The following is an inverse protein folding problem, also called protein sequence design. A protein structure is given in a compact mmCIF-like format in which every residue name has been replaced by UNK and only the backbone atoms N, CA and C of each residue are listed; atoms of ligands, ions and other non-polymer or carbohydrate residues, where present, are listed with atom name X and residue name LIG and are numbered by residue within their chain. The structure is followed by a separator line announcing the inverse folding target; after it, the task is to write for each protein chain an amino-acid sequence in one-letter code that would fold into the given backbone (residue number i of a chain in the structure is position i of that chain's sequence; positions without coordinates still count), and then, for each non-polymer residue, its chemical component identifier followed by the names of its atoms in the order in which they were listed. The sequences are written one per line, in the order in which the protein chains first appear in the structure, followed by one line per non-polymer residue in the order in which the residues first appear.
data_IF_536786882635
#
_entry.id   IF_536786882635
#
_cell.length_a   1.000
_cell.length_b   1.000
_cell.length_c   1.000
_cell.angle_alpha   90.00
_cell.angle_beta   90.00
_cell.angle_gamma   90.00
#
_symmetry.space_group_name_H-M   'P 1'
#
loop_
_entity.id
_entity.type
_entity.pdbx_description
1 polymer ?
#
# COMPACT_ATOMS: atom_id res chain seq x y z
N UNK A 1 -35.64 -23.23 -0.23
CA UNK A 1 -36.24 -22.44 1.12
C UNK A 1 -35.61 -21.55 1.35
N UNK A 2 -36.10 -19.96 1.16
CA UNK A 2 -35.67 -18.82 1.39
C UNK A 2 -36.81 -18.18 1.27
N UNK A 3 -37.54 -17.43 2.19
CA UNK A 3 -37.88 -16.16 2.21
C UNK A 3 -37.79 -15.44 2.91
N UNK A 4 -37.20 -14.37 2.96
CA UNK A 4 -36.79 -13.34 3.48
C UNK A 4 -36.55 -12.80 4.58
N UNK A 5 -35.83 -12.47 4.91
CA UNK A 5 -35.63 -11.55 6.58
C UNK A 5 -35.80 -10.66 6.61
N UNK A 6 -37.03 -10.50 7.37
CA UNK A 6 -38.00 -9.41 7.38
C UNK A 6 -38.47 -9.44 8.60
N UNK A 7 -38.27 -10.49 9.46
CA UNK A 7 -38.42 -10.37 11.30
C UNK A 7 -37.77 -9.80 11.70
N UNK A 8 -37.12 -9.23 11.76
CA UNK A 8 -36.06 -8.38 13.11
C UNK A 8 -36.02 -7.05 12.94
N UNK A 9 -36.57 -6.42 12.27
CA UNK A 9 -36.61 -4.73 12.33
C UNK A 9 -38.14 -4.87 12.86
N UNK A 10 -37.99 -4.32 14.21
CA UNK A 10 -39.38 -3.52 15.12
C UNK A 10 -39.91 -1.94 14.16
N UNK A 11 -41.30 -1.80 14.27
CA UNK A 11 -42.37 -0.90 13.54
C UNK A 11 -41.43 0.42 13.41
N UNK A 12 -40.86 1.22 12.55
CA UNK A 12 -39.98 2.33 12.70
C UNK A 12 -40.92 3.96 13.31
N UNK A 13 -42.53 3.36 13.91
CA UNK A 13 -43.09 4.34 14.41
C UNK A 13 -43.16 4.01 15.85
N UNK A 14 -43.87 3.25 15.95
CA UNK A 14 -43.91 2.63 17.81
C UNK A 14 -43.04 1.89 18.30
N UNK A 15 -41.72 1.12 17.53
CA UNK A 15 -41.09 0.35 18.40
C UNK A 15 -41.34 -1.37 18.23
N UNK A 16 -42.44 -1.43 18.06
CA UNK A 16 -42.95 -2.87 18.23
C UNK A 16 -42.87 -4.18 17.11
N UNK A 17 -42.75 -4.90 17.41
CA UNK A 17 -42.35 -6.35 16.63
C UNK A 17 -43.27 -7.17 15.45
N UNK A 18 -43.68 -7.36 14.58
CA UNK A 18 -44.83 -8.02 13.83
C UNK A 18 -45.44 -7.26 13.00
N UNK A 19 -45.25 -5.72 12.64
CA UNK A 19 -45.46 -4.85 11.98
C UNK A 19 -44.68 -3.88 11.24
N UNK A 20 -44.32 -3.27 9.68
CA UNK A 20 -44.06 -2.51 9.43
C UNK A 20 -44.49 -1.33 9.43
N UNK A 21 -43.85 0.09 9.80
CA UNK A 21 -44.47 1.69 9.49
C UNK A 21 -45.55 2.33 9.28
N UNK A 22 -45.79 1.59 8.16
CA UNK A 22 -46.95 1.47 6.65
C UNK A 22 -48.03 0.85 7.62
N UNK A 23 -48.21 -0.05 8.44
CA UNK A 23 -49.56 -0.69 8.86
C UNK A 23 -49.58 -0.53 10.81
N UNK A 24 -48.53 0.58 11.09
CA UNK A 24 -48.82 0.77 12.27
C UNK A 24 -50.14 1.34 12.55
N UNK A 25 -50.64 0.95 13.41
CA UNK A 25 -52.32 1.25 14.37
C UNK A 25 -52.42 2.79 15.58
N UNK A 26 -50.79 3.48 15.75
CA UNK A 26 -50.61 4.41 15.99
C UNK A 26 -50.20 5.37 14.73
N UNK A 27 -50.48 6.74 15.22
CA UNK A 27 -50.46 7.90 14.54
C UNK A 27 -48.78 8.25 14.26
N UNK A 28 -48.52 8.18 13.03
CA UNK A 28 -47.18 8.70 12.37
C UNK A 28 -46.33 9.71 13.55
N UNK A 29 -45.32 9.57 14.24
CA UNK A 29 -44.69 10.52 14.72
C UNK A 29 -44.05 10.96 13.93
N UNK A 30 -44.92 12.23 13.78
CA UNK A 30 -44.36 13.36 12.61
C UNK A 30 -42.81 13.93 13.35
N UNK A 31 -41.88 13.67 12.99
CA UNK A 31 -40.45 13.72 13.57
C UNK A 31 -40.05 15.65 13.94
N UNK A 32 -40.25 16.07 15.05
CA UNK A 32 -40.16 16.51 15.58
C UNK A 32 -39.01 16.58 16.19
N UNK A 33 -37.76 16.47 16.02
CA UNK A 33 -36.76 16.23 16.82
C UNK A 33 -35.50 15.17 16.58
N UNK A 34 -34.93 16.24 15.70
CA UNK A 34 -33.21 15.82 15.40
C UNK A 34 -32.63 16.70 16.74
N UNK A 35 -32.31 15.87 17.65
CA UNK A 35 -31.14 16.82 18.31
C UNK A 35 -30.11 17.73 18.23
N UNK A 36 -29.51 17.10 16.77
CA UNK A 36 -28.52 18.33 16.46
C UNK A 36 -28.84 19.27 15.51
N UNK A 37 -29.95 20.05 15.57
CA UNK A 37 -30.04 21.54 15.19
C UNK A 37 -29.94 22.51 15.66
N UNK A 38 -29.17 23.08 15.81
CA UNK A 38 -29.35 23.98 17.39
C UNK A 38 -29.94 25.50 16.60
N UNK A 39 -31.22 25.45 15.93
CA UNK A 39 -32.16 26.64 15.97
C UNK A 39 -31.64 27.84 17.05
N UNK A 40 -30.78 28.80 16.44
CA UNK A 40 -30.43 29.76 17.59
C UNK A 40 -32.11 31.18 17.31
N UNK A 41 -32.94 31.30 17.96
CA UNK A 41 -34.04 32.49 17.84
C UNK A 41 -33.44 33.78 17.78
N UNK A 42 -33.10 34.16 16.57
CA UNK A 42 -32.76 35.56 16.31
C UNK A 42 -34.18 36.19 16.45
N UNK A 43 -34.05 36.85 17.74
CA UNK A 43 -35.05 37.96 18.89
C UNK A 43 -35.09 38.84 17.42
N UNK A 44 -35.52 39.43 16.47
CA UNK A 44 -35.93 40.69 15.55
C UNK A 44 -36.63 41.53 16.49
N UNK A 45 -35.96 42.42 17.10
CA UNK A 45 -36.15 43.35 17.55
C UNK A 45 -37.21 44.47 16.61
N UNK A 46 -39.03 44.29 17.71
CA UNK A 46 -39.57 45.29 16.97
C UNK A 46 -39.40 46.75 17.32
N UNK A 47 -38.84 47.76 16.68
CA UNK A 47 -39.46 48.80 17.09
C UNK A 47 -40.09 49.42 16.93
N UNK A 48 -40.96 50.13 18.00
CA UNK A 48 -42.59 50.53 18.06
C UNK A 48 -42.76 51.75 16.48
N UNK A 49 -44.11 51.99 16.29
CA UNK A 49 -44.48 52.75 15.14
C UNK A 49 -44.77 54.15 16.11
N UNK A 50 -44.94 55.13 14.87
CA UNK A 50 -46.37 55.51 15.03
C UNK A 50 -47.36 55.64 13.93
N UNK A 51 -47.98 55.23 13.99
CA UNK A 51 -49.42 55.32 13.62
C UNK A 51 -49.79 55.84 12.41
N UNK A 52 -50.37 55.63 11.15
CA UNK A 52 -51.32 56.04 10.08
C UNK A 52 -52.14 55.60 10.05
N UNK A 53 -53.75 55.37 10.36
CA UNK A 53 -54.61 54.15 9.96
C UNK A 53 -54.86 53.97 8.26
N UNK A 54 -55.48 53.27 7.78
CA UNK A 54 -55.93 52.59 6.54
C UNK A 54 -56.04 51.54 6.14
N UNK A 55 -57.26 50.85 6.06
CA UNK A 55 -58.26 50.27 5.21
C UNK A 55 -57.91 48.62 5.08
N UNK A 56 -59.09 48.72 5.60
CA UNK A 56 -59.39 47.07 4.80
C UNK A 56 -59.36 45.69 4.99
N UNK A 57 -59.40 44.50 5.54
CA UNK A 57 -59.22 43.24 4.88
C UNK A 57 -59.61 42.69 3.90
N UNK A 58 -58.77 41.99 3.35
CA UNK A 58 -58.82 41.60 2.16
C UNK A 58 -57.80 40.16 2.08
N UNK A 59 -57.89 38.84 2.87
CA UNK A 59 -57.32 38.04 2.89
C UNK A 59 -57.56 37.08 1.77
N UNK A 60 -56.56 37.29 1.05
CA UNK A 60 -56.66 36.57 -0.11
C UNK A 60 -55.18 35.83 -0.14
N UNK A 61 -55.83 34.02 0.19
CA UNK A 61 -54.61 33.17 0.34
C UNK A 61 -53.73 33.00 -0.84
N UNK A 62 -52.36 34.06 -0.64
CA UNK A 62 -51.94 34.18 -1.81
C UNK A 62 -50.51 33.00 -1.31
N UNK A 63 -50.01 31.26 -1.68
CA UNK A 63 -49.17 30.76 -1.36
C UNK A 63 -48.12 31.18 -2.31
N UNK A 64 -46.96 31.68 -1.53
CA UNK A 64 -45.91 32.31 -2.43
C UNK A 64 -45.41 30.93 -3.03
N UNK A 65 -46.18 30.53 -4.16
CA UNK A 65 -45.53 29.32 -5.11
C UNK A 65 -44.36 29.84 -6.19
N UNK A 66 -43.66 30.39 -5.41
CA UNK A 66 -42.25 30.66 -6.51
C UNK A 66 -40.77 30.72 -6.15
N UNK A 67 -40.52 30.00 -6.45
CA UNK A 67 -38.59 29.56 -6.56
C UNK A 67 -37.91 30.19 -5.75
N UNK A 68 -37.11 29.33 -4.79
CA UNK A 68 -36.36 30.04 -4.52
C UNK A 68 -35.30 28.47 -3.89
N UNK A 69 -36.18 27.61 -3.25
CA UNK A 69 -35.66 26.73 -2.56
C UNK A 69 -34.42 25.41 -3.48
N UNK A 70 -34.74 25.97 -5.21
CA UNK A 70 -34.36 24.88 -5.73
C UNK A 70 -32.98 25.36 -6.30
N UNK A 71 -32.69 26.58 -6.65
CA UNK A 71 -32.03 26.96 -6.95
C UNK A 71 -30.69 26.94 -5.95
N UNK A 72 -31.01 27.09 -4.97
CA UNK A 72 -29.94 27.06 -3.80
C UNK A 72 -29.38 25.53 -3.48
N UNK A 73 -30.32 24.35 -3.79
CA UNK A 73 -30.38 23.56 -3.57
C UNK A 73 -29.18 22.88 -4.79
N UNK A 74 -29.87 23.46 -5.80
CA UNK A 74 -28.93 23.02 -7.25
C UNK A 74 -27.44 23.54 -7.13
N UNK A 75 -27.28 24.58 -6.70
CA UNK A 75 -25.31 25.63 -6.42
C UNK A 75 -25.10 24.49 -5.84
N UNK A 76 -25.89 23.83 -4.33
CA UNK A 76 -25.00 23.30 -3.74
C UNK A 76 -24.73 21.64 -4.37
N UNK A 77 -25.76 20.65 -4.83
CA UNK A 77 -25.32 19.60 -5.57
C UNK A 77 -24.00 20.24 -6.91
N UNK A 78 -24.17 21.17 -7.49
CA UNK A 78 -23.06 21.56 -8.24
C UNK A 78 -21.38 21.48 -7.81
N UNK A 79 -21.43 22.42 -6.37
CA UNK A 79 -20.28 22.34 -5.57
C UNK A 79 -19.87 20.81 -5.09
N UNK A 80 -20.22 19.94 -4.64
CA UNK A 80 -20.66 18.60 -4.28
C UNK A 80 -19.92 17.87 -5.62
N UNK A 81 -20.68 18.03 -6.60
CA UNK A 81 -20.16 17.75 -8.25
C UNK A 81 -18.84 17.59 -8.02
N UNK A 82 -18.41 18.99 -8.06
CA UNK A 82 -17.17 19.70 -8.53
C UNK A 82 -15.91 19.33 -7.68
N UNK A 83 -16.32 18.96 -6.24
CA UNK A 83 -15.74 18.68 -5.18
C UNK A 83 -15.49 17.43 -5.48
N UNK A 84 -16.45 16.13 -5.99
CA UNK A 84 -16.18 14.78 -5.81
C UNK A 84 -15.26 14.64 -7.18
N UNK A 85 -15.38 15.17 -8.30
CA UNK A 85 -14.94 15.54 -9.64
C UNK A 85 -12.91 15.33 -9.09
N UNK A 86 -13.08 16.52 -8.35
CA UNK A 86 -11.55 16.38 -7.89
C UNK A 86 -10.68 15.75 -7.21
N UNK A 87 -11.88 15.07 -6.41
CA UNK A 87 -11.21 14.34 -5.24
C UNK A 87 -10.62 12.45 -6.48
N UNK A 88 -11.88 12.60 -7.29
CA UNK A 88 -11.66 10.89 -8.27
C UNK A 88 -10.54 11.31 -9.02
N UNK A 89 -10.14 12.53 -9.60
CA UNK A 89 -9.07 12.96 -10.21
C UNK A 89 -7.72 12.89 -9.61
N UNK A 90 -7.76 13.60 -8.41
CA UNK A 90 -6.54 13.38 -7.30
C UNK A 90 -6.43 11.57 -7.10
N UNK A 91 -7.64 10.91 -6.73
CA UNK A 91 -7.42 9.85 -6.30
C UNK A 91 -6.58 9.34 -7.31
N UNK A 92 -7.61 8.93 -8.93
CA UNK A 92 -7.15 8.14 -9.64
C UNK A 92 -5.04 8.46 -10.13
N UNK A 93 -4.85 10.11 -9.87
CA UNK A 93 -3.73 10.09 -10.14
C UNK A 93 -2.76 9.75 -9.40
N UNK A 94 -3.03 9.87 -8.07
CA UNK A 94 -2.46 8.88 -6.74
C UNK A 94 -2.03 7.42 -7.32
N UNK A 95 -2.89 7.10 -7.31
CA UNK A 95 -2.84 5.31 -7.72
C UNK A 95 -2.19 5.50 -8.37
N UNK A 96 -1.73 6.20 -9.82
CA UNK A 96 -0.90 6.01 -10.84
C UNK A 96 0.46 6.19 -10.59
N UNK A 97 0.80 6.91 -9.28
CA UNK A 97 1.55 7.43 -9.27
C UNK A 97 2.35 6.23 -7.83
N UNK A 98 1.32 5.48 -7.60
CA UNK A 98 1.93 4.45 -6.54
C UNK A 98 2.39 3.55 -7.34
N UNK A 99 1.72 3.29 -8.28
CA UNK A 99 1.64 2.31 -9.29
C UNK A 99 2.68 2.34 -9.78
N UNK A 100 3.72 3.64 -10.70
CA UNK A 100 4.89 4.05 -10.91
C UNK A 100 6.23 4.01 -10.16
N UNK A 101 5.61 4.40 -8.93
CA UNK A 101 6.90 4.15 -7.84
C UNK A 101 7.22 2.62 -7.75
N UNK A 102 5.87 1.95 -7.42
CA UNK A 102 6.11 0.01 -7.22
C UNK A 102 6.87 -0.45 -8.18
N UNK A 103 6.84 0.02 -9.47
CA UNK A 103 7.31 -0.65 -10.97
C UNK A 103 8.56 0.15 -10.99
N UNK A 104 8.72 1.20 -10.66
CA UNK A 104 10.35 1.74 -10.30
C UNK A 104 11.07 0.85 -9.29
N UNK A 105 10.42 0.85 -7.99
CA UNK A 105 11.45 0.10 -6.98
C UNK A 105 11.69 -1.51 -7.25
N UNK A 106 10.44 -2.32 -7.89
CA UNK A 106 10.31 -3.22 -8.16
C UNK A 106 12.18 -3.36 -9.56
N UNK A 107 11.76 -2.65 -10.46
CA UNK A 107 12.88 -2.49 -11.23
C UNK A 107 14.27 -2.25 -10.72
N UNK A 108 14.49 -1.58 -10.05
CA UNK A 108 15.84 -1.40 -8.49
C UNK A 108 15.80 -2.92 -8.24
N UNK A 109 15.35 -3.53 -7.43
CA UNK A 109 15.17 -4.43 -6.96
C UNK A 109 15.73 -6.04 -8.44
N UNK A 110 15.22 -5.80 -9.19
CA UNK A 110 16.04 -6.86 -9.91
C UNK A 110 17.09 -6.58 -10.51
N UNK A 111 17.62 -5.25 -10.79
CA UNK A 111 18.85 -4.48 -11.37
C UNK A 111 19.94 -5.02 -10.09
N UNK A 112 19.62 -5.07 -8.80
CA UNK A 112 20.53 -4.93 -7.73
C UNK A 112 20.39 -6.79 -7.40
N UNK A 113 19.65 -7.48 -7.79
CA UNK A 113 19.36 -9.04 -7.93
C UNK A 113 20.63 -9.32 -9.19
N UNK A 114 20.31 -8.85 -10.23
CA UNK A 114 20.97 -9.14 -11.21
C UNK A 114 22.45 -8.75 -10.77
N UNK A 115 23.16 -7.75 -10.57
CA UNK A 115 24.08 -7.25 -10.53
C UNK A 115 24.38 -8.37 -8.97
N UNK A 116 24.09 -8.73 -8.10
CA UNK A 116 24.38 -9.12 -7.25
C UNK A 116 24.82 -11.52 -7.59
N UNK A 117 24.22 -11.52 -8.91
CA UNK A 117 24.01 -12.65 -9.38
C UNK A 117 25.58 -12.57 -9.95
N UNK A 118 25.53 -11.65 -11.05
CA UNK A 118 26.98 -11.42 -11.68
C UNK A 118 28.22 -11.38 -10.39
N UNK A 119 28.23 -10.75 -9.66
CA UNK A 119 29.82 -10.94 -8.56
C UNK A 119 29.87 -12.04 -8.08
N UNK A 120 28.93 -12.83 -7.83
CA UNK A 120 28.41 -14.32 -7.58
C UNK A 120 29.53 -14.76 -8.17
N UNK A 121 28.83 -15.03 -9.72
CA UNK A 121 29.55 -16.00 -10.79
C UNK A 121 30.75 -15.34 -10.93
N UNK A 122 31.19 -14.29 -10.75
CA UNK A 122 32.58 -13.69 -11.08
C UNK A 122 33.47 -13.87 -9.27
N UNK A 123 33.10 -14.00 -8.13
CA UNK A 123 33.82 -15.30 -6.87
C UNK A 123 33.43 -16.15 -7.48
N UNK A 124 32.61 -17.03 -8.16
CA UNK A 124 33.12 -18.36 -8.11
C UNK A 124 34.00 -18.62 -8.86
N UNK A 125 34.12 -17.67 -10.64
CA UNK A 125 35.14 -17.92 -11.32
C UNK A 125 36.46 -17.75 -10.70
N UNK A 126 36.93 -16.64 -9.94
CA UNK A 126 37.95 -16.53 -9.11
C UNK A 126 38.31 -17.61 -8.18
N UNK A 127 37.36 -18.12 -7.75
CA UNK A 127 37.65 -19.78 -7.01
C UNK A 127 37.42 -20.58 -7.22
N UNK A 128 36.92 -21.23 -8.53
CA UNK A 128 37.83 -22.17 -9.85
C UNK A 128 38.89 -22.18 -10.22
N UNK A 129 39.40 -20.95 -10.70
CA UNK A 129 40.53 -20.66 -10.55
C UNK A 129 41.53 -20.99 -9.64
N UNK A 130 41.53 -20.50 -8.58
CA UNK A 130 42.03 -20.03 -7.35
C UNK A 130 42.34 -21.92 -6.86
N UNK A 131 41.64 -22.82 -6.83
CA UNK A 131 41.65 -23.67 -6.50
C UNK A 131 41.91 -24.89 -7.73
N UNK A 132 42.26 -24.25 -9.00
CA UNK A 132 42.99 -24.95 -9.99
C UNK A 132 44.60 -24.91 -9.50
N UNK A 133 44.84 -23.64 -9.63
CA UNK A 133 46.45 -22.94 -9.25
C UNK A 133 46.66 -23.96 -7.95
N UNK A 134 46.06 -23.79 -6.89
CA UNK A 134 46.35 -24.96 -5.63
C UNK A 134 46.69 -25.78 -5.73
N UNK A 135 45.91 -26.57 -6.68
CA UNK A 135 46.05 -27.94 -6.77
C UNK A 135 47.09 -28.48 -7.92
N UNK A 136 47.34 -27.32 -8.63
CA UNK A 136 48.67 -27.18 -9.66
C UNK A 136 49.98 -27.59 -8.71
N UNK A 137 49.70 -26.51 -7.65
CA UNK A 137 50.92 -25.72 -7.17
C UNK A 137 51.15 -27.12 -6.10
N UNK A 138 50.34 -27.81 -5.46
CA UNK A 138 50.52 -28.90 -4.53
C UNK A 138 50.73 -29.94 -5.01
N UNK A 139 50.52 -30.16 -6.83
CA UNK A 139 50.90 -30.82 -7.38
C UNK A 139 52.63 -31.15 -7.67
N UNK A 140 52.84 -29.67 -8.21
CA UNK A 140 54.45 -29.46 -8.38
C UNK A 140 54.68 -29.68 -7.07
N UNK A 141 54.61 -28.87 -5.66
CA UNK A 141 55.17 -29.00 -4.97
C UNK A 141 55.72 -30.91 -4.73
N UNK A 142 54.41 -31.68 -4.41
CA UNK A 142 55.20 -33.22 -4.24
C UNK A 142 55.73 -33.98 -5.70
N UNK A 143 56.13 -32.78 -7.01
CA UNK A 143 57.11 -33.66 -7.98
C UNK A 143 58.50 -33.10 -7.46
N UNK A 144 58.37 -31.60 -7.22
CA UNK A 144 59.39 -30.96 -6.28
C UNK A 144 60.51 -32.39 -5.22
N UNK A 145 59.66 -32.65 -4.32
CA UNK A 145 59.25 -33.45 -2.85
C UNK A 145 60.77 -34.82 -3.81
N UNK A 146 59.66 -35.36 -4.75
CA UNK A 146 60.10 -36.71 -5.17
C UNK A 146 61.70 -36.38 -5.97
N UNK A 147 61.85 -35.51 -6.83
CA UNK A 147 62.97 -34.90 -7.39
C UNK A 147 64.44 -35.04 -6.59
N UNK A 148 63.74 -34.47 -5.49
CA UNK A 148 64.64 -33.91 -4.74
C UNK A 148 65.00 -35.27 -3.34
N UNK A 149 64.16 -35.88 -2.95
CA UNK A 149 64.36 -37.67 -2.97
C UNK A 149 65.12 -38.40 -3.54
N UNK A 150 64.90 -38.21 -4.78
CA UNK A 150 65.65 -39.00 -5.85
C UNK A 150 66.93 -38.91 -5.81
N UNK A 151 67.32 -37.12 -6.13
CA UNK A 151 68.33 -36.63 -6.53
C UNK A 151 69.73 -36.80 -4.87
N UNK A 152 69.03 -36.90 -4.19
CA UNK A 152 69.57 -37.33 -2.53
C UNK A 152 70.38 -38.96 -2.68
N UNK A 153 69.11 -40.20 -3.01
CA UNK A 153 69.74 -41.53 -3.07
C UNK A 153 70.44 -41.38 -4.42
N UNK A 154 70.31 -40.98 -5.43
CA UNK A 154 71.71 -41.39 -6.26
C UNK A 154 72.85 -40.78 -6.25
N UNK A 155 72.71 -39.52 -5.45
CA UNK A 155 73.99 -38.81 -5.07
C UNK A 155 74.87 -39.68 -3.72
N UNK A 156 73.70 -40.32 -3.08
CA UNK A 156 74.13 -41.29 -1.97
C UNK A 156 74.62 -42.33 -2.33
N UNK A 157 73.81 -43.06 -3.23
CA UNK A 157 74.58 -44.32 -4.08
C UNK A 157 75.97 -43.75 -5.01
N UNK A 158 75.94 -43.14 -5.13
CA UNK A 158 77.09 -42.51 -5.93
C UNK A 158 78.61 -42.65 -5.26
N UNK A 159 78.28 -41.61 -4.18
CA UNK A 159 79.01 -41.20 -3.05
C UNK A 159 79.73 -42.89 -2.55
N UNK A 160 78.60 -43.67 -2.30
CA UNK A 160 78.82 -45.26 -1.75
C UNK A 160 79.64 -46.33 -2.53
N UNK A 161 79.51 -46.03 -4.20
CA UNK A 161 80.01 -46.61 -4.78
C UNK A 161 81.59 -46.00 -5.41
N UNK A 162 82.11 -44.93 -4.65
CA UNK A 162 83.15 -43.90 -5.42
C UNK A 162 83.99 -44.59 -4.17
N UNK A 163 82.89 -44.41 -2.61
CA UNK A 163 84.11 -45.17 -1.65
C UNK A 163 84.48 -46.67 -1.45
N UNK A 164 83.76 -47.61 -2.21
CA UNK A 164 84.37 -48.93 -2.60
C UNK A 164 85.39 -48.99 -3.64
N UNK A 165 85.21 -47.82 -4.74
CA UNK A 165 87.02 -48.22 -5.54
C UNK A 165 87.85 -47.81 -4.64
N UNK A 166 87.35 -46.48 -3.76
CA UNK A 166 88.88 -46.24 -3.06
C UNK A 166 89.21 -47.13 -2.43
N UNK A 167 88.82 -47.96 -1.98
CA UNK A 167 89.12 -48.97 -0.50
C UNK A 167 89.67 -49.86 -1.60
N UNK A 168 89.11 -50.28 -2.49
CA UNK A 168 89.65 -51.48 -3.46
C UNK A 168 91.40 -50.93 -4.14
N UNK A 169 91.24 -50.19 -4.01
CA UNK A 169 92.86 -49.14 -4.62
C UNK A 169 93.92 -48.99 -3.24
N UNK A 170 93.30 -49.14 -1.97
CA UNK A 170 94.46 -48.95 -1.32
C UNK A 170 95.09 -49.79 -0.74
#
# INVERSE_FOLDING_TARGET
MAMNGAANRGCYNCGQMGHFMRFCPFPPRSQVANPNSATVPVQTLILTAPNQAGAYNGNTGQYNRGGGGWNYTNQRIANLEEQVSKFKIQYNAEEEREKIKKEEEERRLKMEEEEKQREQDKKDCEAAYKKMADEMNARFDKVSEVLENKKTKDSTSEIMKLKVQIEKLQ
#
